data_IF_407267570797
#
_entry.id   IF_407267570797
#
_cell.length_a   1.000
_cell.length_b   1.000
_cell.length_c   1.000
_cell.angle_alpha   90.00
_cell.angle_beta   90.00
_cell.angle_gamma   90.00
#
_symmetry.space_group_name_H-M   'P 1'
#
loop_
_entity.id
_entity.type
_entity.pdbx_description
1 polymer ?
#
# COMPACT_ATOMS: atom_id res chain seq x y z
N UNK A 1 -14.04 -7.29 -20.64
CA UNK A 1 -12.48 -7.01 -19.97
C UNK A 1 -12.20 -7.31 -18.84
N UNK A 2 -10.56 -7.95 -19.07
CA UNK A 2 -10.43 -8.88 -17.90
C UNK A 2 -10.33 -7.83 -16.51
N UNK A 3 -11.43 -8.57 -15.73
CA UNK A 3 -11.60 -8.03 -14.24
C UNK A 3 -10.55 -9.02 -13.19
N UNK A 4 -9.24 -9.12 -14.18
CA UNK A 4 -8.48 -10.58 -13.25
C UNK A 4 -7.05 -9.29 -12.57
N UNK A 5 -7.03 -8.33 -12.96
CA UNK A 5 -6.08 -7.36 -12.06
C UNK A 5 -5.83 -6.69 -10.69
N UNK A 6 -6.91 -7.09 -10.47
CA UNK A 6 -6.83 -6.63 -8.64
C UNK A 6 -7.04 -7.47 -7.47
N UNK A 7 -6.40 -7.96 -6.60
CA UNK A 7 -7.27 -8.47 -5.81
C UNK A 7 -7.59 -7.65 -4.61
N UNK A 8 -8.76 -8.27 -3.95
CA UNK A 8 -9.51 -7.16 -3.30
C UNK A 8 -8.95 -7.36 -1.42
N UNK A 9 -8.25 -6.47 -1.36
CA UNK A 9 -7.74 -6.51 0.23
C UNK A 9 -8.53 -5.46 0.99
N UNK A 10 -8.86 -6.16 2.37
CA UNK A 10 -9.28 -5.22 3.45
C UNK A 10 -8.75 -5.00 4.87
N UNK A 11 -8.45 -3.45 5.22
CA UNK A 11 -7.51 -3.07 5.88
C UNK A 11 -8.64 -2.72 7.01
N UNK A 12 -7.86 -2.17 8.07
CA UNK A 12 -8.68 -1.68 9.31
C UNK A 12 -7.27 -0.58 9.64
N UNK A 13 -8.00 0.58 9.39
CA UNK A 13 -7.22 1.72 10.15
C UNK A 13 -7.81 2.61 10.74
N UNK A 14 -6.96 3.20 11.96
CA UNK A 14 -7.72 4.21 12.86
C UNK A 14 -8.38 5.33 12.26
N UNK A 15 -9.82 6.37 12.96
CA UNK A 15 -10.12 6.84 12.20
C UNK A 15 -9.41 8.33 11.74
N UNK A 16 -8.28 8.64 12.34
CA UNK A 16 -7.25 9.57 11.84
C UNK A 16 -6.80 9.34 10.66
N UNK A 17 -6.55 7.88 10.34
CA UNK A 17 -5.65 7.61 8.76
C UNK A 17 -6.55 7.69 8.18
N UNK A 18 -8.13 7.35 8.10
CA UNK A 18 -8.95 7.78 7.27
C UNK A 18 -9.65 9.12 6.90
N UNK A 19 -9.30 9.85 7.80
CA UNK A 19 -9.50 11.31 7.24
C UNK A 19 -8.44 11.93 6.42
N UNK A 20 -6.83 10.97 6.59
CA UNK A 20 -6.37 11.84 5.90
C UNK A 20 -6.01 11.31 4.70
N UNK A 21 -6.66 9.99 4.58
CA UNK A 21 -6.30 9.86 3.10
C UNK A 21 -7.73 10.28 1.98
N UNK A 22 -9.15 10.24 2.73
CA UNK A 22 -9.70 11.31 2.43
C UNK A 22 -9.75 12.49 1.86
N UNK A 23 -8.71 13.52 2.80
CA UNK A 23 -7.98 14.42 2.13
C UNK A 23 -7.36 14.51 1.25
N UNK A 24 -6.29 13.74 1.55
CA UNK A 24 -5.45 13.03 0.52
C UNK A 24 -6.23 12.95 -1.11
N UNK A 25 -7.31 12.29 -0.89
CA UNK A 25 -7.85 11.17 -2.21
C UNK A 25 -8.79 12.26 -2.81
N UNK A 26 -9.48 13.40 -2.35
CA UNK A 26 -9.97 14.54 -2.26
C UNK A 26 -9.32 15.59 -3.38
N UNK A 27 -7.86 16.17 -2.43
CA UNK A 27 -7.07 16.86 -3.37
C UNK A 27 -6.41 16.54 -4.79
N UNK A 28 -6.61 14.78 -4.90
CA UNK A 28 -5.93 14.22 -6.08
C UNK A 28 -6.91 14.04 -6.91
N UNK A 29 -8.77 14.21 -6.94
CA UNK A 29 -9.48 13.65 -7.58
C UNK A 29 -9.63 12.55 -7.73
N UNK A 30 -9.06 11.86 -6.79
CA UNK A 30 -8.49 10.01 -6.54
C UNK A 30 -9.42 9.42 -6.39
N UNK A 31 -9.67 8.02 -6.51
CA UNK A 31 -10.64 6.96 -5.31
C UNK A 31 -9.58 6.89 -4.36
N UNK A 32 -9.80 6.72 -3.11
CA UNK A 32 -9.21 6.54 -1.97
C UNK A 32 -7.91 5.28 -2.12
N UNK A 33 -8.50 4.32 -2.49
CA UNK A 33 -7.26 2.93 -3.84
C UNK A 33 -6.34 3.48 -4.12
N UNK A 34 -6.77 4.76 -5.31
CA UNK A 34 -5.99 4.72 -6.12
C UNK A 34 -4.65 6.02 -5.48
N UNK A 35 -5.56 6.46 -4.69
CA UNK A 35 -4.55 7.32 -3.96
C UNK A 35 -2.92 6.76 -2.66
N UNK A 36 -3.48 5.80 -2.32
CA UNK A 36 -3.30 4.64 -1.20
C UNK A 36 -1.95 3.84 -2.57
N UNK A 37 -2.76 3.23 -3.32
CA UNK A 37 -1.60 2.89 -4.11
C UNK A 37 -0.53 3.96 -4.87
N UNK A 38 -0.80 5.26 -5.17
CA UNK A 38 0.02 6.20 -5.74
C UNK A 38 0.79 6.70 -4.32
N UNK A 39 0.37 6.74 -3.44
CA UNK A 39 1.19 6.99 -1.90
C UNK A 39 2.20 5.90 -1.62
N UNK A 40 1.82 4.48 -1.97
CA UNK A 40 2.68 3.09 -1.44
C UNK A 40 3.79 2.96 -2.51
N UNK A 41 3.31 3.63 -3.72
CA UNK A 41 4.13 3.33 -4.84
C UNK A 41 5.78 4.70 -4.84
N UNK A 42 5.25 5.72 -4.45
CA UNK A 42 6.43 6.79 -3.98
C UNK A 42 7.18 6.47 -2.87
N UNK A 43 6.46 6.17 -1.81
CA UNK A 43 7.23 5.17 -1.01
C UNK A 43 8.50 4.55 -0.88
N UNK A 44 7.51 2.88 -1.88
CA UNK A 44 8.42 2.63 -2.56
C UNK A 44 10.35 2.88 -3.10
N UNK A 45 9.11 3.08 -4.32
CA UNK A 45 10.29 4.30 -5.33
C UNK A 45 11.52 4.67 -4.03
N UNK A 46 10.99 5.46 -3.40
CA UNK A 46 12.05 6.84 -2.42
C UNK A 46 12.54 5.61 -1.79
N UNK A 47 12.44 4.52 -1.68
CA UNK A 47 13.49 3.91 -0.33
C UNK A 47 13.64 2.66 -1.04
N UNK A 48 13.63 2.71 -2.51
CA UNK A 48 14.26 1.91 -3.32
C UNK A 48 13.71 0.21 -3.11
N UNK A 49 12.62 0.14 -2.84
CA UNK A 49 11.77 -1.30 -2.36
C UNK A 49 11.29 -1.96 -3.41
N UNK A 50 11.66 -2.51 -4.31
CA UNK A 50 11.53 -3.16 -5.15
C UNK A 50 10.25 -4.26 -4.82
N UNK A 51 10.11 -5.25 -5.35
CA UNK A 51 9.07 -6.58 -5.63
C UNK A 51 9.88 -7.42 -4.79
N UNK A 52 11.20 -7.41 -5.40
CA UNK A 52 12.38 -8.61 -5.51
C UNK A 52 13.05 -8.68 -3.83
N UNK A 53 13.28 -7.21 -3.56
CA UNK A 53 13.77 -6.84 -2.19
C UNK A 53 12.59 -7.10 -0.95
N UNK A 54 11.27 -6.68 -1.34
CA UNK A 54 10.35 -6.87 -0.89
C UNK A 54 9.96 -8.56 -0.48
N UNK A 55 10.62 -9.27 -1.22
CA UNK A 55 10.51 -10.70 -1.04
C UNK A 55 11.58 -10.96 -0.35
N UNK A 56 12.86 -10.62 0.02
CA UNK A 56 13.51 -11.25 0.73
C UNK A 56 13.22 -10.35 2.55
N UNK A 57 12.77 -9.38 2.48
CA UNK A 57 12.60 -8.98 3.81
C UNK A 57 11.16 -9.93 4.44
N UNK A 58 10.67 -10.64 3.66
CA UNK A 58 9.44 -10.93 4.26
C UNK A 58 9.50 -12.69 4.55
N UNK A 59 11.02 -13.17 5.22
CA UNK A 59 10.81 -14.39 5.80
C UNK A 59 11.52 -13.91 7.16
N UNK A 60 10.38 -13.90 8.08
CA UNK A 60 10.99 -13.83 9.76
C UNK A 60 11.54 -14.61 10.01
N UNK A 61 13.13 -13.67 10.12
CA UNK A 61 14.05 -14.93 11.57
C UNK A 61 13.10 -15.18 12.81
N UNK A 62 12.26 -16.12 12.68
CA UNK A 62 12.19 -16.55 13.68
C UNK A 62 13.06 -18.04 13.85
N UNK A 63 14.26 -17.93 14.96
CA UNK A 63 14.77 -18.47 15.52
C UNK A 63 14.04 -19.34 16.53
N UNK A 64 14.71 -20.82 16.55
CA UNK A 64 14.63 -21.37 17.91
C UNK A 64 15.61 -22.70 17.58
N UNK A 65 16.15 -22.92 18.06
CA UNK A 65 17.29 -24.09 19.27
C UNK A 65 17.06 -25.49 17.73
#
# INVERSE_FOLDING_TARGET
MPADKTVPMSFRFPPKFKALLEAAADRENRSLTNTLETVLYAYCQQHGIDVETAKTVAKPQGGKK
#
